data_IF_198055004153
#
_entry.id   IF_198055004153
#
_cell.length_a   1.000
_cell.length_b   1.000
_cell.length_c   1.000
_cell.angle_alpha   90.00
_cell.angle_beta   90.00
_cell.angle_gamma   90.00
#
_symmetry.space_group_name_H-M   'P 1'
#
loop_
_entity.id
_entity.type
_entity.pdbx_description
1 polymer ?
#
# COMPACT_ATOMS: atom_id res chain seq x y z
N UNK A 1 -14.46 -26.52 83.97
CA UNK A 1 -15.61 -25.40 82.80
C UNK A 1 -15.19 -25.99 81.61
N UNK A 2 -15.99 -26.27 80.86
CA UNK A 2 -15.43 -26.63 79.22
C UNK A 2 -16.12 -25.94 78.55
N UNK A 3 -15.52 -25.17 77.42
CA UNK A 3 -15.24 -24.15 76.70
C UNK A 3 -15.67 -24.91 75.78
N UNK A 4 -17.34 -24.75 74.92
CA UNK A 4 -17.58 -24.76 74.04
C UNK A 4 -17.21 -23.90 72.76
N UNK A 5 -16.90 -24.18 71.84
CA UNK A 5 -16.42 -23.36 70.80
C UNK A 5 -17.74 -24.02 69.75
N UNK A 6 -18.63 -22.65 69.46
CA UNK A 6 -19.50 -22.84 68.78
C UNK A 6 -18.52 -22.05 67.11
N UNK A 7 -18.65 -23.18 66.13
CA UNK A 7 -18.40 -23.08 64.88
C UNK A 7 -19.58 -22.70 63.83
N UNK A 8 -19.58 -21.34 63.68
CA UNK A 8 -20.34 -20.73 63.02
C UNK A 8 -19.60 -20.91 61.70
N UNK A 9 -20.55 -22.10 60.54
CA UNK A 9 -20.24 -22.31 59.30
C UNK A 9 -21.28 -21.29 58.47
N UNK A 10 -20.46 -20.24 58.49
CA UNK A 10 -20.59 -19.21 57.27
C UNK A 10 -20.99 -19.92 55.99
N UNK A 11 -22.01 -20.46 55.43
CA UNK A 11 -22.23 -21.28 54.07
C UNK A 11 -22.75 -19.80 53.18
N UNK A 12 -21.91 -19.24 52.06
CA UNK A 12 -22.33 -18.42 51.58
C UNK A 12 -22.31 -19.39 49.92
N UNK A 13 -24.47 -18.99 50.20
CA UNK A 13 -24.77 -19.65 48.75
C UNK A 13 -24.51 -18.73 47.84
N UNK A 14 -23.86 -19.46 46.98
CA UNK A 14 -23.72 -19.00 45.54
C UNK A 14 -25.39 -18.83 44.79
N UNK A 15 -25.57 -17.74 44.47
CA UNK A 15 -26.80 -17.47 43.72
C UNK A 15 -26.75 -16.98 42.47
N UNK A 16 -27.08 -17.86 41.53
CA UNK A 16 -27.06 -18.00 39.94
C UNK A 16 -27.86 -16.10 39.58
N UNK A 17 -27.03 -15.65 38.89
CA UNK A 17 -28.15 -14.22 38.59
C UNK A 17 -28.34 -13.89 37.32
N UNK A 18 -29.54 -13.62 37.01
CA UNK A 18 -30.47 -13.90 35.87
C UNK A 18 -29.99 -12.77 35.19
N UNK A 19 -29.65 -11.80 35.89
CA UNK A 19 -29.22 -10.05 35.15
C UNK A 19 -27.42 -10.33 35.56
N UNK A 20 -26.67 -11.19 34.98
CA UNK A 20 -25.38 -11.22 34.73
C UNK A 20 -24.45 -11.54 35.81
N UNK A 21 -23.33 -12.11 35.23
CA UNK A 21 -22.37 -11.93 36.63
C UNK A 21 -21.50 -11.01 36.90
N UNK A 22 -20.87 -10.74 38.23
CA UNK A 22 -19.99 -10.46 38.37
C UNK A 22 -18.74 -10.15 37.22
N UNK A 23 -18.03 -8.89 37.44
CA UNK A 23 -17.06 -8.89 36.79
C UNK A 23 -15.80 -9.90 36.76
N UNK A 24 -15.30 -10.59 35.75
CA UNK A 24 -13.95 -11.16 34.93
C UNK A 24 -14.34 -12.72 35.39
N UNK A 25 -15.93 -13.03 34.63
CA UNK A 25 -15.80 -14.05 34.13
C UNK A 25 -16.30 -14.76 32.63
N UNK A 26 -15.40 -13.64 32.02
CA UNK A 26 -15.22 -13.97 30.42
C UNK A 26 -14.23 -14.59 29.88
N UNK A 27 -14.48 -15.13 31.03
CA UNK A 27 -12.17 -16.41 30.07
C UNK A 27 -11.19 -15.88 29.59
N UNK A 28 -10.87 -14.10 30.38
CA UNK A 28 -10.03 -13.39 30.04
C UNK A 28 -8.77 -13.33 31.23
N UNK A 29 -7.46 -12.83 30.41
CA UNK A 29 -6.28 -12.93 31.41
C UNK A 29 -6.61 -11.71 32.63
N UNK A 30 -5.98 -11.62 33.69
CA UNK A 30 -5.04 -13.20 33.93
C UNK A 30 -5.73 -14.14 34.77
N UNK A 31 -6.99 -14.44 35.20
CA UNK A 31 -7.52 -14.86 35.58
C UNK A 31 -8.00 -16.36 35.09
N UNK A 32 -8.47 -16.06 33.94
CA UNK A 32 -9.33 -17.05 33.06
C UNK A 32 -10.35 -17.53 33.55
N UNK A 33 -11.10 -17.33 34.15
CA UNK A 33 -12.07 -17.26 34.81
C UNK A 33 -13.79 -17.25 34.05
N UNK A 34 -14.30 -18.13 34.29
CA UNK A 34 -15.81 -18.48 33.10
C UNK A 34 -16.53 -18.81 34.41
N UNK A 35 -18.15 -19.06 33.17
CA UNK A 35 -19.55 -19.68 34.19
C UNK A 35 -19.31 -20.81 35.06
N UNK A 36 -18.28 -21.59 35.00
CA UNK A 36 -18.05 -22.78 35.37
C UNK A 36 -17.99 -22.27 37.06
N UNK A 37 -17.35 -20.79 37.59
CA UNK A 37 -17.25 -21.01 38.96
C UNK A 37 -18.58 -20.64 39.67
N UNK A 38 -20.10 -20.25 38.92
CA UNK A 38 -21.34 -20.43 39.81
C UNK A 38 -22.22 -21.32 39.39
N UNK A 39 -21.70 -22.07 37.95
CA UNK A 39 -22.85 -22.91 37.35
C UNK A 39 -21.74 -24.31 37.04
N UNK A 40 -22.94 -25.67 37.44
CA UNK A 40 -22.00 -26.80 37.36
C UNK A 40 -21.79 -27.21 35.79
N UNK A 41 -20.29 -28.12 35.39
CA UNK A 41 -20.04 -28.46 34.19
C UNK A 41 -18.91 -28.12 34.03
N UNK A 42 -18.68 -29.05 32.68
CA UNK A 42 -17.05 -28.55 31.89
C UNK A 42 -17.39 -27.97 31.55
N UNK A 43 -16.25 -26.83 31.01
CA UNK A 43 -16.02 -26.05 29.83
C UNK A 43 -16.02 -26.61 28.63
N UNK A 44 -16.62 -26.13 27.56
CA UNK A 44 -16.86 -26.77 26.35
C UNK A 44 -17.46 -28.07 26.05
N UNK A 45 -17.92 -28.70 27.04
CA UNK A 45 -18.39 -29.70 26.83
C UNK A 45 -20.05 -31.08 26.50
N UNK A 46 -20.87 -29.45 26.16
CA UNK A 46 -21.60 -29.86 25.61
C UNK A 46 -21.86 -29.63 23.86
N UNK A 47 -23.03 -29.37 23.44
CA UNK A 47 -23.20 -29.38 22.12
C UNK A 47 -23.61 -28.23 21.68
N UNK A 48 -23.32 -27.04 22.38
CA UNK A 48 -23.32 -25.61 21.53
C UNK A 48 -22.01 -24.92 21.71
N UNK A 49 -22.08 -23.72 21.65
CA UNK A 49 -20.43 -23.14 21.59
C UNK A 49 -21.09 -21.77 21.97
N UNK A 50 -19.63 -20.62 22.11
CA UNK A 50 -20.25 -19.42 22.30
C UNK A 50 -19.04 -18.51 20.78
N UNK A 51 -19.01 -18.05 20.30
CA UNK A 51 -18.70 -16.96 18.85
C UNK A 51 -18.71 -16.05 19.05
N UNK A 52 -17.81 -14.74 18.59
CA UNK A 52 -17.64 -13.40 17.77
C UNK A 52 -18.68 -13.83 17.05
N UNK A 53 -19.48 -12.76 16.26
CA UNK A 53 -20.36 -12.42 14.81
C UNK A 53 -19.83 -11.02 14.27
N UNK A 54 -19.07 -10.94 13.53
CA UNK A 54 -18.86 -9.24 13.02
C UNK A 54 -17.58 -8.69 13.75
N UNK A 55 -16.73 -9.64 14.13
CA UNK A 55 -15.35 -9.51 14.85
C UNK A 55 -14.72 -9.68 13.12
N UNK A 56 -14.12 -8.38 13.21
CA UNK A 56 -12.83 -8.09 11.69
C UNK A 56 -12.02 -8.69 11.81
N UNK A 57 -11.25 -9.00 10.70
CA UNK A 57 -9.57 -9.85 10.60
C UNK A 57 -8.90 -8.69 11.43
N UNK A 58 -8.58 -7.42 11.32
CA UNK A 58 -8.18 -6.65 11.81
C UNK A 58 -8.99 -5.56 12.31
N UNK A 59 -8.72 -4.44 12.64
CA UNK A 59 -8.56 -3.47 13.18
C UNK A 59 -7.79 -2.15 12.88
N UNK A 60 -8.68 -1.04 13.16
CA UNK A 60 -8.02 0.58 12.76
C UNK A 60 -8.31 1.25 13.65
N UNK A 61 -7.14 1.99 14.26
CA UNK A 61 -7.05 2.83 15.20
C UNK A 61 -8.17 4.05 15.48
N UNK A 62 -8.96 4.00 16.28
CA UNK A 62 -10.01 5.05 16.79
C UNK A 62 -11.57 4.12 15.83
N UNK A 63 -11.46 3.35 14.94
CA UNK A 63 -12.43 3.07 14.39
C UNK A 63 -13.37 2.80 15.47
N UNK A 64 -14.40 2.13 14.87
CA UNK A 64 -15.83 2.02 15.75
C UNK A 64 -16.46 0.18 14.41
N UNK A 65 -16.33 -0.89 15.68
CA UNK A 65 -16.73 -2.17 15.18
C UNK A 65 -18.48 -2.47 15.65
N UNK A 66 -19.06 -2.57 15.47
CA UNK A 66 -20.77 -3.76 15.53
C UNK A 66 -20.79 -5.24 15.67
N UNK A 67 -19.77 -5.45 17.15
CA UNK A 67 -19.44 -6.95 17.26
C UNK A 67 -20.57 -7.69 17.71
N UNK A 68 -21.00 -8.90 17.30
CA UNK A 68 -21.83 -10.12 18.02
C UNK A 68 -21.57 -11.26 18.96
N UNK A 69 -22.14 -11.31 19.85
CA UNK A 69 -21.62 -12.72 20.49
C UNK A 69 -22.86 -13.72 20.61
N UNK A 70 -22.80 -14.55 19.93
CA UNK A 70 -23.80 -15.83 19.87
C UNK A 70 -23.71 -17.22 21.07
N UNK A 71 -24.47 -17.16 21.64
CA UNK A 71 -24.30 -18.51 22.43
C UNK A 71 -25.20 -19.82 22.20
N UNK A 72 -24.99 -20.73 22.10
CA UNK A 72 -25.69 -22.12 21.10
C UNK A 72 -25.84 -23.34 21.86
N UNK A 73 -26.67 -23.93 22.01
CA UNK A 73 -26.78 -25.09 22.65
C UNK A 73 -28.29 -25.68 22.29
N UNK A 74 -27.99 -27.53 22.56
CA UNK A 74 -29.42 -28.14 22.10
C UNK A 74 -30.01 -28.18 23.38
N UNK A 75 -31.42 -28.30 23.55
CA UNK A 75 -32.40 -28.31 24.51
C UNK A 75 -32.38 -27.07 25.40
N UNK A 76 -31.82 -26.34 25.65
CA UNK A 76 -31.53 -25.19 26.25
C UNK A 76 -32.94 -24.17 26.51
N UNK A 77 -32.99 -23.60 27.43
CA UNK A 77 -34.15 -22.46 27.58
C UNK A 77 -34.06 -21.12 27.75
N UNK A 78 -32.50 -20.76 27.81
CA UNK A 78 -32.21 -19.69 28.12
C UNK A 78 -30.48 -19.33 27.78
N UNK A 79 -30.25 -18.59 27.83
CA UNK A 79 -28.50 -18.04 27.41
C UNK A 79 -28.40 -16.53 27.95
N UNK A 80 -27.14 -16.82 28.12
CA UNK A 80 -26.07 -15.49 28.58
C UNK A 80 -24.49 -15.56 28.46
N UNK A 81 -23.98 -14.40 28.55
CA UNK A 81 -22.81 -14.24 28.13
C UNK A 81 -21.99 -12.99 29.29
N UNK A 82 -20.86 -13.06 28.90
CA UNK A 82 -20.22 -12.09 29.69
C UNK A 82 -18.62 -11.71 28.78
N UNK A 83 -18.37 -10.64 28.11
CA UNK A 83 -17.09 -10.43 26.82
C UNK A 83 -16.52 -9.35 27.27
N UNK A 84 -15.02 -9.21 26.47
CA UNK A 84 -14.19 -8.35 27.24
C UNK A 84 -13.45 -8.19 25.90
N UNK A 85 -12.37 -6.74 25.31
CA UNK A 85 -11.47 -6.98 24.58
C UNK A 85 -10.15 -6.57 25.80
N UNK A 86 -9.29 -6.97 25.24
CA UNK A 86 -7.78 -6.93 26.21
C UNK A 86 -6.42 -7.08 25.49
N UNK A 87 -5.61 -6.25 25.39
CA UNK A 87 -4.37 -6.44 25.17
C UNK A 87 -3.51 -6.83 26.08
N UNK A 88 -2.93 -7.87 26.07
CA UNK A 88 -2.50 -8.56 27.51
C UNK A 88 -3.47 -8.62 28.62
N UNK A 89 -3.12 -7.82 29.61
CA UNK A 89 -3.78 -7.68 30.75
C UNK A 89 -4.53 -6.32 31.18
N UNK A 90 -4.42 -5.99 30.38
CA UNK A 90 -5.16 -4.24 30.10
C UNK A 90 -5.87 -4.34 28.78
N UNK A 91 -7.28 -3.52 29.32
CA UNK A 91 -8.30 -3.04 28.50
C UNK A 91 -7.79 -2.76 27.63
N UNK A 92 -8.40 -2.78 26.03
CA UNK A 92 -8.39 -2.38 24.79
C UNK A 92 -9.30 -1.95 24.05
N UNK A 93 -9.43 -0.44 23.86
CA UNK A 93 -10.49 0.13 22.78
C UNK A 93 -11.61 0.52 24.50
N UNK A 94 -12.85 0.72 23.87
CA UNK A 94 -13.88 0.73 24.25
C UNK A 94 -15.10 0.45 23.70
N UNK A 95 -15.71 -0.75 24.43
CA UNK A 95 -17.32 -1.44 24.43
C UNK A 95 -18.27 -0.61 24.97
N UNK A 96 -19.62 -0.39 24.31
CA UNK A 96 -20.47 0.14 24.55
C UNK A 96 -21.54 -0.01 23.92
N UNK A 97 -23.00 0.03 24.25
CA UNK A 97 -24.31 -0.39 23.71
C UNK A 97 -24.78 0.50 23.01
N UNK A 98 -25.23 -0.38 21.81
CA UNK A 98 -26.03 0.94 20.69
C UNK A 98 -27.68 0.53 20.84
N UNK A 99 -28.14 0.74 19.88
CA UNK A 99 -29.51 0.95 19.59
C UNK A 99 -30.38 -0.72 19.29
N UNK A 100 -29.12 -1.53 19.17
CA UNK A 100 -29.06 -3.13 19.06
C UNK A 100 -28.80 -3.70 20.26
N UNK A 101 -28.47 -3.30 20.95
CA UNK A 101 -27.58 -3.62 22.44
C UNK A 101 -28.97 -4.77 22.89
N UNK A 102 -29.71 -5.19 22.83
CA UNK A 102 -30.96 -5.78 23.18
C UNK A 102 -31.09 -6.79 24.64
N UNK A 103 -31.37 -6.74 25.84
CA UNK A 103 -30.66 -7.76 26.46
C UNK A 103 -29.32 -7.91 27.20
N UNK A 104 -28.49 -6.26 26.91
CA UNK A 104 -27.29 -6.56 26.74
C UNK A 104 -26.88 -5.20 28.45
N UNK A 105 -26.24 -5.06 28.95
CA UNK A 105 -25.38 -4.41 29.53
C UNK A 105 -24.19 -4.21 30.02
N UNK A 106 -23.70 -3.05 29.98
CA UNK A 106 -22.36 -2.60 30.61
C UNK A 106 -22.23 -2.80 32.09
N UNK A 107 -20.72 -3.59 32.71
CA UNK A 107 -20.50 -3.68 34.18
C UNK A 107 -19.15 -3.25 33.99
N UNK A 108 -18.68 -2.44 34.43
CA UNK A 108 -17.42 -1.81 34.22
C UNK A 108 -17.10 -2.27 32.52
N UNK A 109 -15.66 -2.78 32.87
CA UNK A 109 -15.29 -2.69 30.79
C UNK A 109 -16.05 -3.60 30.09
N UNK A 110 -17.00 -4.97 31.13
CA UNK A 110 -17.38 -6.17 30.50
C UNK A 110 -18.49 -5.65 30.04
N UNK A 111 -18.71 -6.30 28.74
CA UNK A 111 -20.19 -6.32 28.28
C UNK A 111 -20.71 -7.76 28.42
N UNK A 112 -22.32 -7.77 29.17
CA UNK A 112 -22.96 -8.84 29.43
C UNK A 112 -24.42 -8.82 29.23
N UNK A 113 -24.98 -10.19 29.65
CA UNK A 113 -26.83 -9.72 29.70
C UNK A 113 -27.19 -9.38 30.72
N UNK A 114 -27.99 -8.84 30.44
CA UNK A 114 -28.91 -7.66 31.68
C UNK A 114 -30.20 -8.55 31.63
N UNK A 115 -30.19 -9.77 31.09
CA UNK A 115 -31.23 -10.82 31.36
C UNK A 115 -31.47 -11.83 30.37
N UNK A 116 -31.83 -12.86 31.03
CA UNK A 116 -31.54 -14.38 30.35
C UNK A 116 -32.48 -13.91 29.19
N UNK A 117 -31.40 -14.52 28.15
CA UNK A 117 -32.84 -14.76 26.67
C UNK A 117 -32.95 -16.01 26.44
N UNK A 118 -33.56 -16.03 25.34
CA UNK A 118 -34.36 -17.34 24.24
C UNK A 118 -33.47 -17.48 23.13
N UNK A 119 -32.64 -16.14 22.76
CA UNK A 119 -32.01 -16.20 21.64
C UNK A 119 -31.01 -16.15 21.31
N UNK A 120 -29.87 -16.22 22.61
CA UNK A 120 -28.60 -16.70 22.50
C UNK A 120 -27.65 -15.31 22.05
N UNK A 121 -28.14 -14.61 21.29
CA UNK A 121 -27.51 -13.32 20.62
C UNK A 121 -28.17 -12.12 21.02
N UNK A 122 -26.10 -11.44 20.94
CA UNK A 122 -26.34 -10.10 21.69
C UNK A 122 -25.54 -9.13 20.97
N UNK A 123 -24.98 -7.83 20.32
CA UNK A 123 -24.73 -6.85 19.96
C UNK A 123 -23.89 -5.88 20.67
N UNK A 124 -22.96 -5.03 20.44
CA UNK A 124 -22.06 -4.38 21.10
C UNK A 124 -21.08 -3.51 20.32
N UNK A 125 -21.21 -2.12 20.32
CA UNK A 125 -19.88 -1.65 19.68
C UNK A 125 -18.69 -1.22 20.30
N UNK A 126 -17.36 -2.03 19.55
CA UNK A 126 -16.36 -1.52 20.21
C UNK A 126 -15.42 -0.62 19.61
N UNK A 127 -14.92 0.60 20.01
CA UNK A 127 -14.44 1.76 19.60
C UNK A 127 -12.67 1.09 19.79
N UNK A 128 -11.74 0.69 18.63
CA UNK A 128 -10.92 0.41 18.59
C UNK A 128 -9.95 1.52 19.61
N UNK A 129 -8.70 1.37 19.89
CA UNK A 129 -7.56 2.27 20.67
C UNK A 129 -7.05 3.71 20.10
N UNK A 130 -7.04 4.09 19.95
CA UNK A 130 -6.34 5.35 19.11
C UNK A 130 -5.39 5.65 18.60
N UNK A 131 -4.02 3.92 18.86
CA UNK A 131 -3.40 4.10 18.25
C UNK A 131 -2.91 2.51 18.34
N UNK A 132 -1.83 2.04 17.16
CA UNK A 132 -1.63 0.64 17.05
C UNK A 132 -1.22 0.23 18.66
N UNK A 133 -1.70 -0.57 19.25
CA UNK A 133 -1.35 -1.47 20.53
C UNK A 133 -0.73 -2.84 20.51
N UNK A 134 -0.63 -3.10 18.99
CA UNK A 134 -0.56 -5.13 18.19
C UNK A 134 -1.59 -5.20 18.66
N UNK A 135 -1.51 -6.78 19.58
CA UNK A 135 -2.73 -7.78 19.54
C UNK A 135 -3.52 -7.32 20.00
N UNK A 136 -5.05 -7.63 19.96
CA UNK A 136 -6.12 -7.06 21.02
C UNK A 136 -6.96 -8.46 20.51
N UNK A 137 -7.04 -9.19 22.26
CA UNK A 137 -7.69 -10.45 22.05
C UNK A 137 -9.36 -10.26 22.99
N UNK A 138 -10.48 -10.41 22.06
CA UNK A 138 -11.64 -10.52 22.39
C UNK A 138 -11.83 -12.37 23.17
N UNK A 139 -12.60 -11.38 24.70
CA UNK A 139 -12.55 -13.35 25.55
C UNK A 139 -14.60 -13.28 25.94
N UNK A 140 -14.86 -14.50 26.06
CA UNK A 140 -16.06 -14.35 26.12
C UNK A 140 -16.20 -15.58 26.33
N UNK A 141 -17.51 -16.04 27.64
CA UNK A 141 -17.74 -17.25 28.38
C UNK A 141 -19.46 -17.11 27.69
N UNK A 142 -19.76 -18.20 27.12
CA UNK A 142 -21.40 -17.93 27.02
C UNK A 142 -21.48 -19.14 27.99
N UNK A 143 -22.92 -19.24 28.71
CA UNK A 143 -23.87 -19.54 29.58
C UNK A 143 -25.30 -20.24 28.69
N UNK A 144 -25.24 -21.41 28.00
CA UNK A 144 -26.66 -22.21 27.92
C UNK A 144 -27.39 -22.87 29.25
N UNK A 145 -28.36 -22.49 29.60
CA UNK A 145 -29.38 -23.21 30.40
C UNK A 145 -30.17 -24.04 30.14
N UNK A 146 -30.29 -25.07 31.36
CA UNK A 146 -31.28 -26.27 31.44
C UNK A 146 -32.61 -25.61 32.03
N UNK A 147 -32.79 -24.24 32.34
CA UNK A 147 -34.35 -24.73 32.84
C UNK A 147 -34.38 -24.53 33.95
N UNK A 148 -33.63 -24.79 35.07
CA UNK A 148 -34.32 -25.84 36.30
C UNK A 148 -33.88 -25.05 37.11
N UNK A 149 -34.17 -23.04 36.81
CA UNK A 149 -33.70 -22.18 38.36
C UNK A 149 -32.65 -22.40 39.15
N UNK A 150 -31.72 -23.25 38.62
CA UNK A 150 -30.82 -23.60 39.64
C UNK A 150 -29.13 -23.64 38.33
N UNK A 151 -28.36 -23.73 39.75
CA UNK A 151 -26.81 -24.14 38.79
C UNK A 151 -26.47 -25.66 37.80
N UNK A 152 -27.76 -26.43 37.75
CA UNK A 152 -27.43 -27.79 38.06
C UNK A 152 -27.59 -27.88 36.28
N UNK A 153 -26.92 -28.72 35.45
CA UNK A 153 -27.70 -29.14 34.10
C UNK A 153 -27.19 -27.49 33.15
N UNK A 154 -26.32 -26.94 33.07
CA UNK A 154 -26.11 -25.96 32.44
C UNK A 154 -24.84 -25.83 31.61
N UNK A 155 -24.93 -25.94 30.50
CA UNK A 155 -23.30 -25.73 29.55
C UNK A 155 -22.62 -24.52 29.22
N UNK A 156 -21.44 -24.63 29.71
CA UNK A 156 -20.56 -23.37 29.84
C UNK A 156 -19.63 -23.25 28.68
N UNK A 157 -19.87 -22.37 27.53
CA UNK A 157 -18.63 -22.16 26.32
C UNK A 157 -17.64 -21.39 26.81
N UNK A 158 -16.83 -20.89 26.24
CA UNK A 158 -15.38 -20.04 25.88
C UNK A 158 -14.74 -19.66 24.77
N UNK A 159 -14.76 -18.48 24.58
CA UNK A 159 -13.89 -18.49 23.07
C UNK A 159 -13.09 -17.21 23.34
N UNK A 160 -12.06 -17.38 22.44
CA UNK A 160 -10.79 -15.86 22.55
C UNK A 160 -10.42 -15.80 21.15
N UNK A 161 -10.70 -14.75 20.54
CA UNK A 161 -10.26 -14.66 19.40
C UNK A 161 -9.08 -13.34 19.58
N UNK A 162 -8.15 -13.18 18.39
CA UNK A 162 -7.16 -12.17 18.41
C UNK A 162 -7.43 -11.55 17.12
N UNK A 163 -6.72 -10.23 17.00
CA UNK A 163 -7.21 -9.18 15.64
C UNK A 163 -6.06 -8.56 16.34
N UNK A 164 -5.19 -7.87 15.30
CA UNK A 164 -3.65 -6.99 14.99
C UNK A 164 -4.32 -5.49 14.33
N UNK A 165 -3.75 -4.64 14.60
CA UNK A 165 -4.09 -3.49 14.29
C UNK A 165 -3.63 -3.40 12.28
N UNK A 166 -4.46 -3.05 11.97
CA UNK A 166 -4.39 -2.62 10.59
C UNK A 166 -3.75 -1.16 10.78
N UNK A 167 -2.87 -0.51 10.68
CA UNK A 167 -2.23 0.65 10.65
C UNK A 167 -2.93 1.09 8.65
N UNK A 168 -3.60 2.26 9.03
CA UNK A 168 -3.87 2.79 7.57
C UNK A 168 -2.88 2.66 6.49
N UNK A 169 -2.27 2.00 5.48
CA UNK A 169 -1.61 2.22 4.59
C UNK A 169 -0.94 3.25 4.32
N UNK A 170 0.33 3.83 4.64
CA UNK A 170 0.51 5.07 4.48
C UNK A 170 1.08 4.76 2.88
N UNK A 171 0.05 5.20 2.03
CA UNK A 171 0.49 4.93 0.34
C UNK A 171 1.21 6.62 0.00
N UNK A 172 1.93 7.22 0.70
CA UNK A 172 2.62 8.26 0.31
C UNK A 172 3.95 7.74 -0.31
N UNK A 173 4.70 6.54 -0.11
CA UNK A 173 6.01 6.15 -0.51
C UNK A 173 5.40 5.79 -1.75
N UNK A 174 4.32 4.87 -2.36
CA UNK A 174 4.04 4.37 -3.25
C UNK A 174 3.81 5.27 -4.93
N UNK A 175 4.47 5.16 -5.57
CA UNK A 175 4.50 6.11 -6.69
C UNK A 175 5.08 5.22 -7.77
N UNK A 176 4.93 6.39 -9.29
CA UNK A 176 5.46 5.38 -10.59
C UNK A 176 6.92 5.64 -10.30
N UNK A 177 7.38 4.90 -10.49
CA UNK A 177 8.91 4.66 -10.66
C UNK A 177 9.86 4.62 -11.88
N UNK A 178 9.17 4.36 -12.97
CA UNK A 178 9.31 4.24 -14.39
C UNK A 178 7.95 4.22 -15.24
N UNK A 179 7.87 5.14 -16.47
CA UNK A 179 7.12 5.42 -17.22
C UNK A 179 7.19 5.11 -18.65
N UNK A 180 6.99 4.32 -19.81
CA UNK A 180 7.35 4.11 -21.05
C UNK A 180 6.69 4.18 -22.02
N UNK A 181 7.03 5.41 -23.12
CA UNK A 181 6.13 5.56 -24.17
C UNK A 181 7.22 5.16 -25.26
N UNK A 182 6.95 4.11 -26.28
CA UNK A 182 8.05 4.03 -27.30
C UNK A 182 7.47 5.30 -28.69
N UNK A 183 8.67 4.81 -29.30
CA UNK A 183 8.52 5.80 -30.65
C UNK A 183 8.25 3.91 -31.46
N UNK A 184 6.61 4.60 -31.18
CA UNK A 184 5.80 3.39 -32.29
C UNK A 184 6.03 2.13 -31.71
N UNK A 185 4.37 1.37 -31.62
CA UNK A 185 4.11 0.13 -31.50
C UNK A 185 3.74 0.29 -29.93
N UNK A 186 3.57 -1.03 -29.24
CA UNK A 186 2.83 -0.94 -27.96
C UNK A 186 3.92 -1.60 -26.82
N UNK A 187 5.30 -1.11 -26.61
CA UNK A 187 6.11 -1.30 -25.44
C UNK A 187 6.14 -0.23 -24.69
N UNK A 188 4.68 -0.54 -23.99
CA UNK A 188 4.24 0.97 -23.26
C UNK A 188 3.74 0.01 -21.48
N UNK A 189 4.39 0.43 -20.70
CA UNK A 189 4.41 0.20 -19.28
C UNK A 189 4.30 1.34 -18.39
N UNK A 190 4.04 1.00 -17.00
CA UNK A 190 4.21 1.57 -16.01
C UNK A 190 4.67 0.37 -15.05
N UNK A 191 5.80 1.11 -14.22
CA UNK A 191 6.32 0.55 -12.87
C UNK A 191 6.17 1.90 -12.00
N UNK A 192 5.47 0.59 -10.68
CA UNK A 192 5.10 1.19 -9.27
C UNK A 192 6.42 0.79 -8.42
N UNK A 193 6.82 1.77 -8.02
CA UNK A 193 7.76 1.02 -6.33
C UNK A 193 6.75 1.52 -5.31
N UNK A 194 6.85 0.58 -4.35
CA UNK A 194 6.86 0.55 -3.02
C UNK A 194 8.33 0.95 -1.73
N UNK A 195 7.95 2.20 -1.91
CA UNK A 195 9.03 2.95 -0.95
C UNK A 195 8.49 3.10 0.85
N UNK A 196 7.10 2.44 1.04
CA UNK A 196 6.65 2.29 2.24
C UNK A 196 7.33 1.89 3.20
N UNK A 197 7.04 1.92 4.44
CA UNK A 197 7.35 1.08 5.60
C UNK A 197 6.97 -0.22 5.28
N UNK A 198 6.18 -0.85 5.14
CA UNK A 198 5.49 -2.36 4.65
C UNK A 198 4.97 -2.76 3.92
N UNK A 199 4.67 -4.17 3.44
CA UNK A 199 3.93 -4.72 2.13
C UNK A 199 2.50 -4.13 1.68
N UNK A 200 2.05 -3.18 0.89
CA UNK A 200 1.44 -2.72 0.36
C UNK A 200 0.32 -3.51 -0.77
N UNK A 201 -0.62 -3.99 -0.31
CA UNK A 201 -1.95 -4.59 -0.99
C UNK A 201 -2.88 -3.48 -1.97
N UNK A 202 -2.88 -3.92 -2.99
CA UNK A 202 -3.48 -3.49 -4.24
C UNK A 202 -5.01 -3.64 -4.14
N UNK A 203 -5.56 -4.35 -3.56
CA UNK A 203 -7.23 -3.98 -3.38
C UNK A 203 -7.61 -2.60 -3.37
N UNK A 204 -7.47 -1.93 -2.78
CA UNK A 204 -8.09 -0.69 -2.55
C UNK A 204 -6.32 0.48 -3.56
N UNK A 205 -6.27 -0.12 -4.38
CA UNK A 205 -5.36 0.96 -5.29
C UNK A 205 -5.95 1.02 -6.42
N UNK A 206 -5.96 2.02 -7.32
CA UNK A 206 -6.31 1.98 -8.61
C UNK A 206 -5.41 2.90 -9.76
N UNK A 207 -5.50 2.73 -11.12
CA UNK A 207 -4.85 3.33 -11.62
C UNK A 207 -5.68 3.84 -12.55
N UNK A 208 -5.44 5.41 -12.61
CA UNK A 208 -6.67 6.64 -13.49
C UNK A 208 -6.11 6.17 -14.82
N UNK A 209 -6.84 6.61 -15.91
CA UNK A 209 -7.09 7.11 -16.73
C UNK A 209 -7.64 8.05 -17.31
N UNK A 210 -7.16 8.67 -18.35
CA UNK A 210 -7.65 9.99 -19.71
C UNK A 210 -7.25 9.60 -20.97
N UNK A 211 -7.85 10.10 -22.18
CA UNK A 211 -7.76 10.46 -23.43
C UNK A 211 -7.95 11.63 -23.91
N UNK A 212 -6.46 12.36 -24.30
CA UNK A 212 -6.92 13.24 -24.99
C UNK A 212 -7.62 14.30 -24.22
N UNK A 213 -7.16 14.86 -22.83
CA UNK A 213 -7.60 15.95 -22.41
C UNK A 213 -9.18 15.70 -21.53
N UNK A 214 -9.08 14.86 -21.86
CA UNK A 214 -11.54 14.25 -20.76
C UNK A 214 -10.66 14.19 -19.42
N UNK A 215 -11.95 14.33 -18.83
CA UNK A 215 -12.18 13.85 -17.48
C UNK A 215 -11.42 12.16 -17.55
N UNK A 216 -11.99 11.80 -15.80
CA UNK A 216 -10.90 10.56 -16.16
C UNK A 216 -11.90 9.69 -16.91
N UNK A 217 -11.89 8.41 -17.52
CA UNK A 217 -12.47 7.50 -18.26
C UNK A 217 -12.52 6.24 -17.96
N UNK A 218 -10.74 5.77 -17.11
CA UNK A 218 -10.45 4.81 -17.16
C UNK A 218 -10.45 4.57 -15.50
N UNK A 219 -10.74 3.25 -14.80
CA UNK A 219 -10.18 3.16 -13.25
C UNK A 219 -9.19 1.46 -13.33
N UNK A 220 -8.19 1.79 -13.53
CA UNK A 220 -7.66 0.30 -13.59
C UNK A 220 -7.79 -0.66 -12.34
N UNK A 221 -7.92 -1.70 -12.11
CA UNK A 221 -7.92 -2.53 -10.95
C UNK A 221 -7.16 -3.93 -11.21
N UNK A 222 -6.47 -3.89 -9.93
CA UNK A 222 -5.41 -4.45 -10.37
C UNK A 222 -5.76 -6.35 -10.12
N UNK A 223 -5.34 -6.96 -9.95
CA UNK A 223 -5.32 -8.37 -10.11
C UNK A 223 -5.76 -8.61 -8.64
N UNK A 224 -6.82 -9.59 -7.94
CA UNK A 224 -7.47 -9.45 -7.00
C UNK A 224 -6.55 -10.51 -5.55
N UNK A 225 -5.40 -9.67 -4.71
CA UNK A 225 -4.59 -10.24 -4.38
C UNK A 225 -3.32 -9.88 -4.29
N UNK A 226 -2.96 -8.82 -5.77
CA UNK A 226 -1.99 -8.37 -5.81
C UNK A 226 -1.36 -7.07 -4.77
N UNK A 227 0.11 -7.45 -4.61
CA UNK A 227 0.66 -6.93 -3.40
C UNK A 227 2.14 -6.45 -4.03
N UNK A 228 2.87 -5.36 -3.06
CA UNK A 228 3.99 -4.84 -3.50
C UNK A 228 5.04 -5.53 -2.26
N UNK A 229 5.90 -5.72 -2.08
CA UNK A 229 6.77 -5.97 -0.85
C UNK A 229 7.79 -4.86 -0.69
N UNK A 230 8.36 -4.13 0.37
CA UNK A 230 8.86 -2.86 0.68
C UNK A 230 9.83 -3.39 -0.30
N UNK A 231 10.32 -2.30 -1.07
CA UNK A 231 11.35 -2.15 -2.21
C UNK A 231 11.36 -2.56 -3.02
N UNK A 232 10.60 -3.26 -3.62
CA UNK A 232 10.13 -4.11 -4.62
C UNK A 232 8.84 -3.01 -5.61
N UNK A 233 9.11 -3.09 -6.83
CA UNK A 233 8.21 -3.08 -7.80
C UNK A 233 7.05 -3.79 -8.36
N UNK A 234 5.88 -3.25 -9.11
CA UNK A 234 4.74 -3.86 -10.08
C UNK A 234 4.91 -3.10 -11.36
N UNK A 235 4.81 -4.26 -12.28
CA UNK A 235 4.93 -3.75 -13.83
C UNK A 235 3.44 -4.06 -14.32
N UNK A 236 2.90 -3.04 -14.50
CA UNK A 236 1.75 -3.29 -15.53
C UNK A 236 2.37 -2.88 -17.14
N UNK A 237 1.97 -4.01 -18.14
CA UNK A 237 2.70 -3.72 -19.26
C UNK A 237 1.15 -3.80 -20.33
N UNK A 238 1.84 -3.83 -21.42
CA UNK A 238 1.21 -3.54 -22.56
C UNK A 238 1.39 -4.90 -23.08
N UNK A 239 0.62 -6.04 -23.57
CA UNK A 239 0.83 -7.47 -23.89
C UNK A 239 1.28 -7.81 -24.95
N UNK A 240 1.51 -6.19 -26.17
CA UNK A 240 2.45 -6.20 -26.89
C UNK A 240 3.76 -5.61 -27.26
N UNK A 241 4.01 -5.86 -25.83
CA UNK A 241 5.34 -5.38 -25.90
C UNK A 241 6.39 -5.68 -25.93
N UNK A 242 7.93 -5.29 -25.62
CA UNK A 242 8.89 -6.07 -26.37
C UNK A 242 9.10 -7.25 -25.18
N UNK A 243 9.62 -8.70 -25.45
CA UNK A 243 9.71 -9.48 -24.77
C UNK A 243 10.67 -9.15 -23.64
N UNK A 244 11.25 -8.48 -23.64
CA UNK A 244 12.56 -8.17 -22.09
C UNK A 244 11.62 -7.30 -21.26
N UNK A 245 10.01 -6.93 -22.06
CA UNK A 245 9.21 -5.96 -20.59
C UNK A 245 8.42 -6.60 -20.28
N UNK A 246 8.26 -7.74 -20.66
CA UNK A 246 7.08 -8.63 -20.73
C UNK A 246 8.19 -9.78 -19.85
N UNK A 247 8.76 -10.28 -20.11
CA UNK A 247 9.68 -11.15 -18.70
C UNK A 247 9.76 -10.57 -17.32
N UNK A 248 9.57 -9.26 -17.08
CA UNK A 248 9.13 -8.19 -16.19
C UNK A 248 7.71 -7.78 -15.47
N UNK A 249 7.04 -8.04 -16.39
CA UNK A 249 5.77 -7.78 -16.39
C UNK A 249 4.97 -8.55 -15.46
N UNK A 250 4.27 -7.73 -14.39
CA UNK A 250 3.77 -8.22 -13.09
C UNK A 250 2.06 -9.07 -13.63
N UNK A 251 1.92 -7.72 -14.62
CA UNK A 251 0.12 -7.57 -15.06
C UNK A 251 0.28 -7.31 -16.54
N UNK A 252 -0.50 -7.99 -17.32
CA UNK A 252 -0.31 -7.19 -18.97
C UNK A 252 -1.89 -7.05 -19.28
N UNK A 253 -2.39 -5.86 -20.60
CA UNK A 253 -2.99 -5.75 -21.12
C UNK A 253 -3.39 -5.87 -22.06
N UNK A 254 -4.00 -5.94 -23.26
CA UNK A 254 -4.34 -5.74 -24.69
C UNK A 254 -4.95 -4.82 -25.35
N UNK A 255 -4.35 -3.91 -26.19
CA UNK A 255 -5.94 -3.04 -26.45
C UNK A 255 -7.20 -3.63 -27.13
N UNK A 256 -8.34 -2.96 -26.52
CA UNK A 256 -9.38 -3.60 -26.36
C UNK A 256 -9.88 -4.09 -25.18
N UNK A 257 -8.86 -4.70 -24.38
CA UNK A 257 -9.43 -5.14 -22.68
C UNK A 257 -10.51 -4.13 -21.89
N UNK A 258 -11.18 -4.50 -20.92
CA UNK A 258 -12.07 -3.43 -20.58
C UNK A 258 -10.83 -2.04 -19.87
N UNK A 259 -9.97 -2.29 -19.57
CA UNK A 259 -8.35 -1.00 -18.54
C UNK A 259 -7.98 -1.01 -20.49
N UNK A 260 -7.48 0.35 -21.09
CA UNK A 260 -6.85 0.85 -22.34
C UNK A 260 -5.82 1.45 -21.27
N UNK A 261 -5.03 0.90 -19.47
CA UNK A 261 -4.33 1.83 -19.02
C UNK A 261 -3.12 1.91 -19.47
N UNK A 262 -2.65 0.82 -20.49
CA UNK A 262 -1.48 0.46 -21.53
C UNK A 262 -1.35 0.87 -22.63
N UNK A 263 -2.59 1.68 -23.05
CA UNK A 263 -2.79 1.78 -25.02
C UNK A 263 -2.54 3.81 -24.85
N UNK A 264 -1.73 4.56 -23.63
CA UNK A 264 -1.47 5.66 -23.56
C UNK A 264 -0.96 6.04 -24.89
N UNK A 265 -0.50 7.58 -24.99
CA UNK A 265 0.14 7.99 -26.30
C UNK A 265 0.76 9.71 -25.75
N UNK A 266 0.87 9.86 -24.94
CA UNK A 266 2.40 10.77 -24.11
C UNK A 266 1.52 12.25 -23.83
N UNK A 267 0.10 11.71 -24.56
CA UNK A 267 -1.20 13.37 -24.01
C UNK A 267 -1.80 13.02 -22.99
N UNK A 268 -1.79 11.62 -22.82
CA UNK A 268 -2.75 10.84 -22.07
C UNK A 268 -2.18 11.09 -20.53
N UNK A 269 -3.23 11.15 -19.44
CA UNK A 269 -2.74 11.12 -18.16
C UNK A 269 -3.09 9.62 -17.46
N UNK A 270 -2.26 9.57 -16.60
CA UNK A 270 -1.93 8.18 -15.83
C UNK A 270 -1.88 8.31 -14.33
N UNK A 271 -2.83 8.00 -13.46
CA UNK A 271 -2.45 8.43 -11.95
C UNK A 271 -2.84 7.37 -10.92
N UNK A 272 -1.71 7.30 -10.01
CA UNK A 272 -2.12 6.11 -9.22
C UNK A 272 -2.97 6.59 -7.95
N UNK A 273 -3.71 5.64 -7.49
CA UNK A 273 -5.03 6.53 -6.84
C UNK A 273 -5.45 5.25 -5.59
N UNK A 274 -5.47 6.23 -4.58
CA UNK A 274 -6.27 5.19 -3.22
C UNK A 274 -7.88 5.12 -3.25
N UNK A 275 -8.09 3.83 -3.36
CA UNK A 275 -9.84 3.94 -2.82
C UNK A 275 -10.18 3.81 -1.83
N UNK A 276 -11.06 4.60 -0.84
CA UNK A 276 -11.53 4.79 0.65
C UNK A 276 -13.01 4.36 0.58
N UNK A 277 -13.48 3.36 0.37
CA UNK A 277 -15.14 3.53 -0.01
C UNK A 277 -15.75 4.32 -0.60
N UNK A 278 -16.02 5.49 -1.28
CA UNK A 278 -16.15 6.51 -2.44
C UNK A 278 -15.48 7.23 -2.76
N UNK A 279 -14.52 7.29 -1.59
CA UNK A 279 -13.67 8.92 -2.02
C UNK A 279 -12.26 7.73 -2.61
N UNK A 280 -11.74 9.14 -3.23
CA UNK A 280 -9.93 8.79 -4.16
C UNK A 280 -9.27 9.75 -4.05
N UNK A 281 -8.51 9.54 -3.62
CA UNK A 281 -7.13 10.09 -3.20
C UNK A 281 -5.80 9.77 -4.26
N UNK A 282 -5.74 11.03 -5.02
CA UNK A 282 -4.30 10.76 -6.01
C UNK A 282 -3.26 10.35 -5.11
N UNK A 283 -2.48 9.64 -5.26
CA UNK A 283 -0.98 9.44 -4.59
C UNK A 283 0.06 9.89 -5.82
N UNK A 284 0.27 10.14 -6.84
CA UNK A 284 1.05 9.76 -7.93
C UNK A 284 0.54 10.34 -8.88
N UNK A 285 0.84 11.06 -10.14
CA UNK A 285 0.27 11.21 -11.50
C UNK A 285 1.42 12.06 -12.47
N UNK A 286 0.89 11.59 -13.52
CA UNK A 286 1.87 11.09 -14.82
C UNK A 286 1.49 12.29 -15.65
N UNK A 287 1.43 13.69 -16.11
CA UNK A 287 0.55 14.16 -16.91
C UNK A 287 -0.33 15.07 -16.32
N UNK A 288 -1.31 16.28 -16.66
CA UNK A 288 -2.30 16.78 -15.65
C UNK A 288 -3.38 16.78 -16.18
N UNK A 289 -4.79 17.09 -16.11
CA UNK A 289 -5.86 17.41 -16.32
C UNK A 289 -6.17 19.04 -16.57
N UNK A 290 -5.12 19.77 -15.74
CA UNK A 290 -5.18 21.14 -15.91
C UNK A 290 -4.63 21.58 -17.38
N UNK A 291 -5.47 22.49 -18.02
CA UNK A 291 -5.07 23.10 -19.63
C UNK A 291 -6.00 22.22 -20.86
N UNK A 292 -6.01 21.06 -20.37
CA UNK A 292 -6.65 20.11 -21.19
C UNK A 292 -5.74 19.21 -22.21
N UNK A 293 -5.81 18.93 -23.61
CA UNK A 293 -5.16 17.95 -23.87
C UNK A 293 -3.71 18.81 -24.53
N UNK A 294 -2.56 18.59 -24.36
CA UNK A 294 -1.17 18.94 -24.74
C UNK A 294 -0.73 18.97 -26.10
N UNK A 295 -1.64 17.71 -26.64
CA UNK A 295 -1.32 17.57 -28.01
C UNK A 295 -0.43 16.14 -28.71
N UNK A 296 0.79 16.55 -27.91
CA UNK A 296 1.94 15.64 -28.53
C UNK A 296 2.44 15.01 -27.01
N UNK A 297 2.89 15.73 -25.90
CA UNK A 297 3.66 15.50 -24.52
C UNK A 297 3.47 16.77 -23.54
N UNK A 298 3.57 16.06 -22.42
CA UNK A 298 4.23 17.45 -21.46
C UNK A 298 5.86 17.50 -21.41
N UNK A 299 6.63 18.56 -21.04
CA UNK A 299 8.00 18.95 -20.90
C UNK A 299 7.99 18.48 -19.54
N UNK A 300 9.39 17.56 -19.45
CA UNK A 300 9.72 16.59 -18.38
C UNK A 300 11.19 17.33 -18.28
N UNK A 301 11.75 18.20 -17.36
CA UNK A 301 13.29 18.23 -16.98
C UNK A 301 13.78 18.54 -17.83
N UNK A 302 12.95 20.01 -19.13
CA UNK A 302 13.59 20.61 -19.71
C UNK A 302 13.39 19.89 -21.26
N UNK A 303 12.84 18.72 -20.86
CA UNK A 303 12.68 18.31 -22.70
C UNK A 303 11.50 18.22 -23.06
N UNK A 304 11.23 19.29 -24.40
CA UNK A 304 9.87 19.24 -25.33
C UNK A 304 9.21 17.79 -25.73
N UNK A 305 7.72 17.72 -25.04
CA UNK A 305 7.21 16.15 -25.04
C UNK A 305 7.73 15.32 -24.46
N UNK A 306 8.37 15.34 -23.54
CA UNK A 306 9.06 14.40 -22.61
C UNK A 306 8.38 12.61 -22.62
N UNK A 307 6.83 13.26 -22.58
CA UNK A 307 6.16 11.70 -21.78
C UNK A 307 5.56 10.96 -23.39
N UNK A 308 6.08 11.53 -24.68
CA UNK A 308 5.82 10.98 -25.84
C UNK A 308 7.16 10.16 -26.49
N UNK A 309 7.78 9.14 -26.86
CA UNK A 309 8.71 8.76 -27.50
C UNK A 309 9.68 8.54 -26.09
N UNK A 310 10.00 8.69 -24.95
CA UNK A 310 10.70 8.68 -24.19
C UNK A 310 10.20 7.62 -22.80
N UNK A 311 11.40 7.20 -22.57
CA UNK A 311 11.11 6.49 -20.95
C UNK A 311 11.75 7.47 -19.82
N UNK A 312 10.60 7.97 -18.87
CA UNK A 312 10.87 8.92 -17.57
C UNK A 312 11.13 7.97 -16.88
N UNK A 313 12.49 7.49 -15.72
CA UNK A 313 12.96 6.83 -14.94
C UNK A 313 13.35 8.39 -13.44
N UNK A 314 12.55 7.51 -12.35
CA UNK A 314 12.19 8.31 -11.31
C UNK A 314 13.14 8.83 -10.76
N UNK A 315 13.67 9.89 -9.96
CA UNK A 315 15.15 10.04 -9.25
C UNK A 315 15.34 9.11 -8.08
N UNK A 316 16.56 8.57 -7.90
CA UNK A 316 17.07 8.21 -6.29
C UNK A 316 16.27 8.45 -5.09
N UNK A 317 16.74 10.09 -5.26
CA UNK A 317 16.25 10.90 -4.13
C UNK A 317 14.52 11.02 -3.70
N UNK A 318 14.02 10.83 -4.56
CA UNK A 318 12.40 10.73 -4.65
C UNK A 318 11.75 9.65 -3.69
N UNK A 319 11.21 9.93 -2.52
CA UNK A 319 10.49 9.31 -1.63
C UNK A 319 9.07 8.93 -1.56
N UNK A 320 8.11 9.92 -1.93
CA UNK A 320 6.58 9.92 -2.31
C UNK A 320 6.49 10.28 -3.84
N UNK A 321 4.90 9.95 -3.95
CA UNK A 321 4.13 10.38 -4.98
C UNK A 321 3.90 11.95 -5.16
N UNK A 322 3.90 12.76 -6.05
CA UNK A 322 3.51 13.94 -6.07
C UNK A 322 1.97 14.54 -5.56
N UNK A 323 1.03 13.37 -5.54
CA UNK A 323 -0.13 14.02 -4.89
C UNK A 323 -0.97 14.46 -5.83
N UNK A 324 -0.75 14.32 -6.95
CA UNK A 324 -1.66 14.72 -8.07
C UNK A 324 -0.99 16.49 -8.50
N UNK A 325 0.22 16.66 -8.21
CA UNK A 325 0.89 17.88 -8.56
C UNK A 325 2.02 17.61 -9.62
N UNK A 326 1.62 17.55 -11.22
CA UNK A 326 2.70 17.16 -12.46
C UNK A 326 3.60 18.02 -12.30
N UNK A 327 3.17 19.48 -12.10
CA UNK A 327 3.91 20.87 -12.30
C UNK A 327 5.30 20.75 -11.15
N UNK A 328 5.21 20.28 -9.69
CA UNK A 328 6.36 19.93 -9.43
C UNK A 328 6.96 18.76 -9.51
N UNK A 329 6.47 17.57 -10.19
CA UNK A 329 7.10 16.64 -10.61
C UNK A 329 8.42 16.39 -11.56
N UNK A 330 7.33 17.37 -12.87
CA UNK A 330 7.80 17.04 -13.88
C UNK A 330 9.45 17.62 -14.67
N UNK A 331 9.20 19.07 -13.55
CA UNK A 331 9.96 20.44 -13.54
C UNK A 331 10.50 20.62 -15.00
N UNK A 332 11.25 22.13 -15.29
CA UNK A 332 12.01 22.93 -16.12
C UNK A 332 13.26 22.35 -16.57
N UNK A 333 13.51 21.75 -15.80
CA UNK A 333 15.17 21.24 -15.87
C UNK A 333 15.27 19.98 -15.40
N UNK A 334 16.62 19.45 -15.71
CA UNK A 334 17.19 18.10 -15.20
C UNK A 334 17.30 18.27 -13.83
N UNK A 335 17.84 19.54 -12.84
CA UNK A 335 17.94 19.71 -11.62
C UNK A 335 16.82 19.82 -10.82
N UNK A 336 15.99 20.61 -11.07
CA UNK A 336 14.31 20.25 -10.68
C UNK A 336 13.25 19.28 -11.07
N UNK A 337 13.62 18.59 -11.74
CA UNK A 337 12.83 17.37 -12.12
C UNK A 337 12.86 16.53 -11.06
N UNK A 338 12.02 15.83 -11.06
CA UNK A 338 12.07 14.19 -10.03
C UNK A 338 12.37 12.96 -11.23
N UNK A 339 12.34 13.53 -12.39
CA UNK A 339 12.52 12.47 -13.49
C UNK A 339 14.17 12.41 -14.43
N UNK A 340 14.63 11.23 -14.61
CA UNK A 340 15.23 11.78 -15.69
C UNK A 340 14.66 10.83 -17.03
N UNK A 341 14.96 11.59 -18.01
CA UNK A 341 14.67 11.97 -19.32
C UNK A 341 15.58 10.56 -20.33
N UNK A 342 14.92 9.48 -20.78
CA UNK A 342 15.79 8.89 -21.68
C UNK A 342 15.12 9.11 -22.61
N UNK A 343 15.94 8.11 -23.83
CA UNK A 343 15.82 7.79 -24.98
C UNK A 343 14.50 6.87 -25.15
N UNK A 344 13.67 6.51 -26.32
CA UNK A 344 12.91 5.85 -26.10
C UNK A 344 13.43 4.30 -26.22
N UNK A 345 12.56 3.71 -26.07
CA UNK A 345 13.22 2.15 -26.29
C UNK A 345 13.92 2.09 -25.54
N UNK A 346 14.25 2.83 -24.43
CA UNK A 346 15.55 1.99 -23.16
C UNK A 346 14.70 1.99 -21.66
N UNK A 347 14.87 0.75 -21.64
CA UNK A 347 14.13 -0.15 -20.24
C UNK A 347 15.36 -0.89 -19.71
N UNK A 348 16.46 -0.14 -19.56
CA UNK A 348 17.37 -0.71 -19.03
C UNK A 348 17.42 -0.82 -17.70
N UNK A 349 16.06 -0.11 -17.06
CA UNK A 349 16.53 0.42 -15.79
C UNK A 349 15.04 -0.07 -15.07
N UNK A 350 14.26 -1.13 -15.56
CA UNK A 350 12.91 -1.58 -14.97
C UNK A 350 13.22 -2.71 -14.47
N UNK A 351 12.51 -2.74 -13.45
CA UNK A 351 11.97 -4.14 -12.62
C UNK A 351 12.93 -3.96 -11.39
N UNK A 352 12.98 -2.33 -11.04
CA UNK A 352 13.92 -2.13 -9.84
C UNK A 352 13.65 -0.61 -9.52
N UNK A 353 13.89 -0.05 -8.41
CA UNK A 353 13.90 1.35 -7.51
C UNK A 353 14.52 0.80 -6.28
N UNK A 354 15.40 1.92 -6.19
CA UNK A 354 15.84 3.00 -6.72
C UNK A 354 17.21 3.01 -7.61
N UNK A 355 17.60 3.92 -8.47
CA UNK A 355 18.49 3.93 -9.31
C UNK A 355 19.26 4.95 -9.14
N UNK A 356 20.70 4.89 -8.69
CA UNK A 356 21.77 5.98 -8.71
C UNK A 356 21.96 5.54 -10.34
N UNK A 357 21.38 6.33 -11.25
CA UNK A 357 21.89 7.21 -12.46
C UNK A 357 23.26 8.35 -12.14
N UNK A 358 24.22 7.77 -11.85
CA UNK A 358 25.28 8.89 -11.83
C UNK A 358 25.36 9.42 -13.59
N UNK A 359 25.00 11.52 -13.51
CA UNK A 359 24.79 11.38 -14.64
C UNK A 359 26.34 10.87 -15.03
N UNK A 360 25.97 10.41 -16.09
CA UNK A 360 27.35 9.53 -17.19
C UNK A 360 28.31 10.12 -17.28
N UNK A 361 29.78 9.80 -16.66
CA UNK A 361 30.69 10.89 -17.21
C UNK A 361 31.06 11.11 -17.77
N UNK A 362 30.76 12.51 -18.53
CA UNK A 362 30.82 12.87 -19.80
C UNK A 362 32.10 12.45 -21.00
N UNK A 363 32.14 11.86 -22.05
CA UNK A 363 32.71 11.03 -22.61
C UNK A 363 32.97 11.66 -24.03
N UNK A 364 34.04 11.75 -24.47
CA UNK A 364 34.30 12.20 -26.29
C UNK A 364 34.96 10.35 -26.61
N UNK A 365 34.79 10.22 -27.77
CA UNK A 365 35.90 9.13 -28.17
C UNK A 365 35.84 9.50 -29.84
N UNK A 366 37.11 9.42 -30.51
CA UNK A 366 37.34 10.01 -31.83
C UNK A 366 36.82 8.22 -32.11
N UNK A 367 35.65 8.55 -33.19
CA UNK A 367 35.43 7.93 -34.37
C UNK A 367 35.60 7.55 -35.63
N UNK A 368 36.31 8.49 -35.29
CA UNK A 368 36.80 8.51 -37.24
C UNK A 368 38.48 9.31 -36.75
N UNK A 369 39.40 9.18 -37.48
CA UNK A 369 39.70 8.03 -37.41
C UNK A 369 40.41 7.28 -36.88
N UNK A 370 40.48 5.41 -37.17
CA UNK A 370 40.64 4.99 -36.13
C UNK A 370 41.82 4.66 -35.53
N UNK A 371 41.86 5.14 -34.37
CA UNK A 371 43.12 4.55 -33.35
C UNK A 371 44.15 3.82 -33.95
N UNK A 372 45.63 4.20 -34.10
CA UNK A 372 46.66 3.52 -34.74
C UNK A 372 46.37 3.34 -36.47
N UNK A 373 45.89 4.00 -37.26
CA UNK A 373 45.04 4.07 -38.63
C UNK A 373 46.88 5.27 -38.98
N UNK A 374 46.94 4.70 -40.07
CA UNK A 374 47.76 5.24 -41.26
C UNK A 374 47.60 5.85 -41.91
N UNK A 375 47.38 7.36 -42.30
CA UNK A 375 46.41 8.35 -42.95
C UNK A 375 47.72 8.46 -44.15
N UNK A 376 47.35 8.45 -45.07
CA UNK A 376 48.10 8.54 -46.60
C UNK A 376 48.64 10.18 -47.09
N UNK A 377 48.70 10.89 -46.16
CA UNK A 377 48.44 12.70 -46.65
C UNK A 377 47.28 13.38 -47.03
N UNK A 378 47.11 14.25 -46.46
CA UNK A 378 45.69 15.14 -47.37
C UNK A 378 45.08 15.69 -45.74
N UNK A 379 43.96 16.12 -46.17
CA UNK A 379 42.82 16.61 -45.44
C UNK A 379 41.88 15.33 -44.69
N UNK A 380 42.29 15.84 -43.06
CA UNK A 380 42.03 14.44 -42.49
C UNK A 380 40.56 15.13 -41.58
N UNK A 381 39.54 14.02 -42.04
CA UNK A 381 38.13 14.21 -41.17
C UNK A 381 37.89 13.75 -39.76
N UNK A 382 37.98 14.36 -38.13
CA UNK A 382 38.15 13.74 -37.47
C UNK A 382 36.71 13.39 -37.07
N UNK A 383 36.02 12.62 -36.77
CA UNK A 383 34.39 12.76 -36.15
C UNK A 383 35.05 12.11 -34.40
N UNK A 384 34.32 12.96 -33.89
CA UNK A 384 33.75 12.80 -32.32
C UNK A 384 32.48 12.35 -32.07
N UNK A 385 32.25 10.97 -31.40
CA UNK A 385 31.06 10.70 -30.39
C UNK A 385 31.17 11.65 -29.14
N UNK A 386 30.55 12.30 -28.57
CA UNK A 386 29.99 13.45 -27.35
C UNK A 386 28.78 12.19 -27.00
N UNK A 387 29.01 11.65 -25.48
CA UNK A 387 27.88 11.28 -25.07
C UNK A 387 28.02 12.16 -23.28
N UNK A 388 26.59 12.50 -23.15
CA UNK A 388 26.12 13.16 -21.96
C UNK A 388 27.12 14.12 -21.95
N UNK A 389 27.20 15.67 -22.66
CA UNK A 389 27.79 16.39 -22.71
C UNK A 389 27.19 17.52 -23.89
N UNK A 390 26.64 18.25 -24.17
CA UNK A 390 26.32 19.44 -24.63
C UNK A 390 27.58 20.23 -25.51
N UNK A 391 27.80 20.22 -26.56
CA UNK A 391 29.20 20.94 -27.08
C UNK A 391 28.74 22.41 -27.21
N UNK A 392 29.18 23.13 -26.14
CA UNK A 392 28.49 24.29 -27.13
C UNK A 392 29.65 26.00 -26.25
N UNK A 393 29.44 27.13 -26.83
CA UNK A 393 29.69 28.43 -26.33
C UNK A 393 28.95 29.08 -25.72
N UNK A 394 27.35 28.53 -25.43
CA UNK A 394 26.15 29.64 -24.95
C UNK A 394 25.58 29.26 -24.12
N UNK A 395 24.37 29.82 -23.59
CA UNK A 395 23.49 29.21 -22.64
C UNK A 395 22.74 27.95 -22.82
N UNK A 396 22.76 26.78 -22.03
CA UNK A 396 22.40 25.96 -22.14
C UNK A 396 23.37 24.92 -22.64
N UNK A 397 25.06 24.95 -22.47
CA UNK A 397 25.72 24.25 -23.01
C UNK A 397 26.82 23.28 -21.85
N UNK A 398 27.40 22.47 -22.02
CA UNK A 398 28.27 22.62 -20.97
C UNK A 398 29.49 22.36 -20.81
N UNK A 399 29.80 23.20 -22.67
CA UNK A 399 31.02 23.39 -22.61
C UNK A 399 31.90 23.16 -24.25
N UNK A 400 32.50 23.43 -24.45
CA UNK A 400 33.39 23.08 -25.48
C UNK A 400 34.94 22.04 -25.56
N UNK A 401 35.14 21.19 -26.35
CA UNK A 401 35.66 20.61 -27.23
C UNK A 401 37.28 21.70 -27.41
N UNK A 402 38.26 20.83 -26.82
CA UNK A 402 40.12 21.24 -27.78
C UNK A 402 40.60 20.03 -28.22
N UNK A 403 41.10 20.08 -29.19
CA UNK A 403 41.97 19.53 -29.60
C UNK A 403 43.49 19.46 -29.41
N UNK A 404 44.87 18.95 -29.30
CA UNK A 404 45.92 19.21 -29.51
C UNK A 404 46.53 17.84 -30.73
N UNK A 405 47.33 18.65 -31.67
CA UNK A 405 48.26 18.17 -32.60
C UNK A 405 49.41 18.30 -32.32
N UNK A 406 50.12 17.02 -32.33
CA UNK A 406 51.71 16.77 -32.43
C UNK A 406 51.90 17.51 -30.74
N UNK A 407 51.20 17.33 -29.92
CA UNK A 407 51.60 18.28 -28.63
C UNK A 407 51.94 19.58 -28.49
N UNK A 408 50.81 20.80 -30.02
CA UNK A 408 50.97 21.70 -29.60
C UNK A 408 50.18 22.20 -28.53
N UNK A 409 49.81 23.63 -28.88
CA UNK A 409 48.91 24.63 -28.40
C UNK A 409 47.65 23.73 -28.31
N UNK A 410 46.92 24.10 -27.34
CA UNK A 410 45.23 23.67 -27.42
C UNK A 410 44.68 24.41 -28.39
N UNK A 411 43.66 23.68 -29.65
CA UNK A 411 42.92 24.68 -30.54
C UNK A 411 41.31 24.03 -30.38
N UNK A 412 40.51 25.47 -30.38
CA UNK A 412 39.25 24.85 -30.30
C UNK A 412 38.38 24.89 -31.69
N UNK A 413 37.76 23.75 -31.69
CA UNK A 413 37.55 24.16 -33.48
C UNK A 413 36.20 25.25 -33.07
N UNK A 414 35.79 25.46 -34.70
CA UNK A 414 34.95 26.69 -34.63
C UNK A 414 33.55 26.56 -35.63
N UNK A 415 32.94 25.28 -35.63
CA UNK A 415 31.89 25.26 -36.08
C UNK A 415 30.71 24.19 -35.25
N UNK A 416 29.58 24.90 -34.95
CA UNK A 416 28.97 24.20 -33.76
C UNK A 416 27.52 23.39 -34.62
N UNK A 417 27.19 23.20 -35.70
CA UNK A 417 25.90 22.69 -35.99
C UNK A 417 26.37 21.44 -36.98
N UNK A 418 27.49 20.60 -36.60
CA UNK A 418 27.98 19.33 -37.55
C UNK A 418 29.13 19.58 -37.13
N UNK A 419 29.43 18.35 -36.25
CA UNK A 419 31.38 18.39 -35.90
C UNK A 419 32.24 17.90 -36.85
N UNK A 420 31.80 18.67 -37.49
CA UNK A 420 33.01 18.35 -38.88
C UNK A 420 34.19 19.36 -38.49
N UNK A 421 35.02 18.68 -37.66
CA UNK A 421 36.41 19.61 -37.90
C UNK A 421 36.78 20.20 -38.66
N UNK A 422 37.35 21.20 -39.21
CA UNK A 422 38.22 21.94 -40.11
C UNK A 422 39.54 20.84 -40.34
N UNK A 423 39.16 20.71 -41.69
CA UNK A 423 40.35 19.95 -42.32
C UNK A 423 42.10 19.96 -42.07
N UNK A 424 42.16 19.26 -41.25
CA UNK A 424 43.32 19.11 -40.66
C UNK A 424 44.24 19.12 -42.12
N UNK A 425 45.10 19.89 -42.07
CA UNK A 425 46.65 19.75 -43.14
C UNK A 425 47.72 19.56 -42.58
N UNK A 426 48.20 18.35 -42.75
CA UNK A 426 49.55 17.65 -41.88
C UNK A 426 50.45 17.84 -42.96
#
# INVERSE_FOLDING_TARGET
>A
MREKLLFFLVISGVFANSGGPSQGYAHNAPNMNNCTQCHSGSTNAGNGMVSFVNLPEYYVPGETYSIGVEVTGTNQRGYGFQAIAQSGNSVAGEISLNSNSSSAEMNGNYVQHSTRTTSGSWVFDWVAPSSDIGEVTFSASGLATGGNNGTGGDDVYTVSSSIISQTPTDFTGLFFSEYGEPDGGNHKYLEIYNGTGGVVSLDDVVILGNYNGNPWSEAFTFQSGASIAVGDVYIVANSEADDAILALADETHAFGDPWYITSFNGDDVRALAEINGTDTTIIDIIGTLEGGDPGSGWEVAGVENATQNHVLVRKSSVTAGNAGNWANSSGTTADNSEWHVLEHNNWSYLGSHPHEMSAADPSIVISSPEDGSTLLSGDVNVEFLVTDFIVGTGEGTDGHIHYVLDGGDPVMPVSYTHLTLPTIRL
#
